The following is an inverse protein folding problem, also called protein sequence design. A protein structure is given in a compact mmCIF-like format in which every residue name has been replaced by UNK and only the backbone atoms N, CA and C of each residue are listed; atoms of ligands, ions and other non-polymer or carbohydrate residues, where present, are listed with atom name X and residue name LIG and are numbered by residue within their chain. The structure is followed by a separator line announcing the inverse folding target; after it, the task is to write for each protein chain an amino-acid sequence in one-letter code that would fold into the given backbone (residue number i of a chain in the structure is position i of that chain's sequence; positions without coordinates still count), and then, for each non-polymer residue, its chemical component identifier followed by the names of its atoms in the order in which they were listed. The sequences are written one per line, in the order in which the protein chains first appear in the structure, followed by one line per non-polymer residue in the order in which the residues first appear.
data_IF_577903721680
#
_entry.id   IF_577903721680
#
_cell.length_a   1.000
_cell.length_b   1.000
_cell.length_c   1.000
_cell.angle_alpha   90.00
_cell.angle_beta   90.00
_cell.angle_gamma   90.00
#
_symmetry.space_group_name_H-M   'P 1'
#
loop_
_entity.id
_entity.type
_entity.pdbx_description
1 polymer ?
#
# COMPACT_ATOMS: atom_id res chain seq x y z
N UNK A 1 20.22 -30.78 -5.13
CA UNK A 1 19.85 -29.68 -4.22
C UNK A 1 18.48 -29.85 -3.84
N UNK A 2 17.77 -31.02 -3.70
CA UNK A 2 16.19 -30.82 -3.63
C UNK A 2 16.04 -31.40 -2.23
N UNK A 3 16.87 -32.34 -1.94
CA UNK A 3 16.42 -32.74 0.09
C UNK A 3 16.09 -32.08 0.85
N UNK A 4 17.54 -31.36 0.72
CA UNK A 4 17.27 -29.40 2.20
C UNK A 4 16.21 -28.41 2.10
N UNK A 5 15.15 -28.50 0.50
CA UNK A 5 14.50 -27.55 0.84
C UNK A 5 12.81 -28.40 0.97
N UNK A 6 12.37 -29.54 0.83
CA UNK A 6 11.57 -30.39 1.51
C UNK A 6 11.39 -30.55 3.03
N UNK A 7 12.96 -30.66 3.12
CA UNK A 7 13.40 -31.52 4.18
C UNK A 7 12.77 -30.10 5.26
N UNK A 8 12.79 -28.73 4.66
CA UNK A 8 12.96 -27.46 5.32
C UNK A 8 11.19 -27.22 6.05
N UNK A 9 10.54 -27.51 4.49
CA UNK A 9 8.96 -27.13 4.06
C UNK A 9 8.07 -27.94 5.31
N UNK A 10 8.83 -28.93 5.91
CA UNK A 10 8.05 -29.98 6.83
C UNK A 10 8.21 -29.50 7.78
N UNK A 11 9.09 -28.45 8.35
CA UNK A 11 9.52 -27.73 9.53
C UNK A 11 7.90 -26.82 9.98
N UNK A 12 7.82 -26.66 11.12
CA UNK A 12 6.82 -25.37 11.48
C UNK A 12 6.81 -24.02 10.91
N UNK A 13 8.41 -23.52 10.42
CA UNK A 13 8.61 -22.50 10.07
C UNK A 13 8.30 -22.51 8.34
N UNK A 14 8.94 -23.58 8.15
CA UNK A 14 8.85 -23.85 6.27
C UNK A 14 7.26 -23.93 5.73
N UNK A 15 6.53 -24.55 6.61
CA UNK A 15 4.84 -24.58 6.30
C UNK A 15 4.42 -23.60 6.60
N UNK A 16 4.54 -22.80 7.55
CA UNK A 16 3.97 -21.23 7.74
C UNK A 16 4.65 -20.45 7.03
N UNK A 17 5.58 -20.30 6.30
CA UNK A 17 6.70 -19.85 4.93
C UNK A 17 5.08 -20.14 4.02
N UNK A 18 5.03 -21.66 3.54
CA UNK A 18 4.27 -21.87 2.28
C UNK A 18 2.70 -21.47 2.33
N UNK A 19 2.35 -21.90 3.31
CA UNK A 19 1.04 -20.81 3.96
C UNK A 19 1.31 -19.52 3.79
N UNK A 20 1.56 -18.75 4.16
CA UNK A 20 1.91 -17.09 3.68
C UNK A 20 1.56 -16.78 2.43
N UNK A 21 3.37 -17.57 2.05
CA UNK A 21 3.62 -17.25 0.08
C UNK A 21 1.94 -17.78 -0.10
N UNK A 22 1.51 -19.16 0.05
CA UNK A 22 0.34 -18.91 -0.91
C UNK A 22 -0.95 -18.32 -0.85
N UNK A 23 -1.06 -17.90 0.15
CA UNK A 23 -1.96 -16.85 0.67
C UNK A 23 -1.80 -15.18 -0.06
N UNK A 24 -0.54 -14.73 -0.09
CA UNK A 24 -0.07 -13.81 -0.71
C UNK A 24 -0.33 -13.83 -1.99
N UNK A 25 0.35 -14.81 -2.61
CA UNK A 25 0.19 -15.32 -4.16
C UNK A 25 -1.04 -15.12 -4.38
N UNK A 26 -2.16 -15.59 -3.73
CA UNK A 26 -3.67 -15.74 -3.83
C UNK A 26 -4.52 -14.03 -3.93
N UNK A 27 -4.35 -13.79 -2.85
CA UNK A 27 -4.40 -12.26 -2.44
C UNK A 27 -4.16 -10.91 -3.63
N UNK A 28 -2.72 -11.37 -3.64
CA UNK A 28 -2.22 -10.50 -4.87
C UNK A 28 -2.61 -11.15 -5.98
N UNK A 29 -3.46 -11.90 -6.46
CA UNK A 29 -3.79 -12.40 -8.03
C UNK A 29 -5.22 -11.26 -7.77
N UNK A 30 -5.72 -11.84 -6.75
CA UNK A 30 -7.16 -11.29 -6.61
C UNK A 30 -7.27 -9.61 -6.39
N UNK A 31 -6.33 -9.32 -5.64
CA UNK A 31 -6.29 -7.65 -5.42
C UNK A 31 -6.40 -6.86 -6.87
N UNK A 32 -5.15 -7.34 -7.63
CA UNK A 32 -4.69 -6.52 -8.75
C UNK A 32 -5.69 -7.18 -9.75
N UNK A 33 -6.16 -8.42 -9.93
CA UNK A 33 -7.22 -8.39 -11.03
C UNK A 33 -9.04 -7.36 -10.56
N UNK A 34 -8.94 -7.54 -9.48
CA UNK A 34 -10.19 -6.69 -8.82
C UNK A 34 -9.77 -5.39 -8.98
N UNK A 35 -8.47 -4.97 -9.05
CA UNK A 35 -8.13 -3.38 -9.31
C UNK A 35 -8.44 -3.29 -10.98
N UNK A 36 -7.89 -3.63 -11.77
CA UNK A 36 -8.18 -3.72 -13.21
C UNK A 36 -9.14 -3.47 -13.52
N UNK A 37 -9.91 -4.43 -13.25
CA UNK A 37 -11.38 -4.55 -13.56
C UNK A 37 -12.87 -3.50 -13.14
N UNK A 38 -12.01 -2.80 -12.50
CA UNK A 38 -13.27 -2.68 -11.17
C UNK A 38 -13.59 -1.00 -11.46
N UNK A 39 -12.87 -0.21 -12.07
CA UNK A 39 -13.24 1.10 -13.29
C UNK A 39 -14.39 0.73 -14.51
N UNK A 40 -14.01 0.06 -15.09
CA UNK A 40 -14.65 0.01 -15.91
C UNK A 40 -16.27 -1.26 -15.60
N UNK A 41 -15.83 -2.03 -14.36
CA UNK A 41 -17.04 -2.69 -14.19
C UNK A 41 -18.03 -1.95 -13.56
N UNK A 42 -17.75 -0.24 -13.01
CA UNK A 42 -18.42 0.48 -12.45
C UNK A 42 -18.86 1.39 -12.98
N UNK A 43 -18.28 1.80 -14.31
CA UNK A 43 -18.66 2.91 -15.59
C UNK A 43 -19.66 2.10 -16.92
N UNK A 44 -19.18 0.94 -16.86
CA UNK A 44 -19.53 0.09 -18.21
C UNK A 44 -21.22 -0.62 -17.34
N UNK A 45 -21.18 -1.78 -16.09
CA UNK A 45 -22.33 -2.48 -15.92
C UNK A 45 -22.97 -1.69 -15.19
N UNK A 46 -22.41 -0.95 -14.32
CA UNK A 46 -23.69 -0.26 -12.96
C UNK A 46 -23.57 1.13 -13.27
N UNK A 47 -23.21 1.89 -14.45
CA UNK A 47 -23.32 3.32 -15.19
C UNK A 47 -23.10 4.15 -13.78
N UNK A 48 -22.31 4.35 -13.11
CA UNK A 48 -22.00 5.20 -11.96
C UNK A 48 -21.56 5.97 -12.66
N UNK A 49 -21.86 7.05 -12.04
CA UNK A 49 -21.54 8.75 -12.24
C UNK A 49 -20.06 9.33 -11.20
N UNK A 50 -19.71 10.11 -12.11
CA UNK A 50 -18.64 10.95 -10.89
C UNK A 50 -18.95 10.68 -9.60
N UNK A 51 -19.91 11.33 -9.10
CA UNK A 51 -20.35 11.50 -7.89
C UNK A 51 -20.40 10.11 -7.43
N UNK A 52 -21.05 9.20 -7.64
CA UNK A 52 -21.22 7.89 -7.01
C UNK A 52 -19.60 6.80 -6.84
N UNK A 53 -18.92 7.30 -7.75
CA UNK A 53 -17.56 6.19 -7.57
C UNK A 53 -16.93 7.70 -6.79
N UNK A 54 -16.51 8.54 -6.33
CA UNK A 54 -16.58 9.24 -5.28
C UNK A 54 -17.04 8.68 -3.90
N UNK A 55 -18.40 8.90 -3.50
CA UNK A 55 -18.57 7.69 -2.80
C UNK A 55 -18.02 6.62 -2.48
N UNK A 56 -18.41 5.47 -3.27
CA UNK A 56 -17.53 4.12 -3.42
C UNK A 56 -16.42 4.06 -2.86
N UNK A 57 -15.61 4.90 -3.54
CA UNK A 57 -13.94 5.21 -3.00
C UNK A 57 -13.95 5.54 -2.03
N UNK A 58 -14.89 6.73 -1.20
CA UNK A 58 -14.70 7.12 0.39
C UNK A 58 -15.16 6.28 0.66
N UNK A 59 -16.41 5.27 0.81
CA UNK A 59 -16.78 3.89 1.55
C UNK A 59 -16.10 3.02 1.67
N UNK A 60 -14.88 2.69 0.47
CA UNK A 60 -13.91 1.71 0.65
C UNK A 60 -12.74 2.14 2.19
N UNK A 61 -12.97 3.78 2.24
CA UNK A 61 -11.63 3.93 2.92
C UNK A 61 -12.04 3.75 4.56
N UNK A 62 -13.61 3.95 4.76
CA UNK A 62 -14.13 4.00 5.96
C UNK A 62 -13.11 2.55 6.79
N UNK A 63 -13.27 1.59 6.45
CA UNK A 63 -12.91 0.49 7.05
C UNK A 63 -11.52 0.46 7.35
N UNK A 64 -10.56 1.28 6.85
CA UNK A 64 -9.43 1.35 7.10
C UNK A 64 -9.17 2.05 8.23
N UNK A 65 -9.88 3.91 7.99
CA UNK A 65 -9.82 4.57 9.23
C UNK A 65 -10.23 3.90 10.26
N UNK A 66 -11.42 3.47 10.62
CA UNK A 66 -11.56 2.45 11.57
C UNK A 66 -11.10 1.30 12.16
N UNK A 67 -10.07 0.75 11.55
CA UNK A 67 -9.21 -0.48 11.92
C UNK A 67 -8.67 -0.44 13.14
N UNK A 68 -8.21 0.61 13.94
CA UNK A 68 -8.23 0.16 15.05
C UNK A 68 -8.99 0.01 16.06
N UNK A 69 -10.35 0.51 16.06
CA UNK A 69 -11.48 -0.17 16.54
C UNK A 69 -11.79 -1.42 16.23
N UNK A 70 -11.66 -1.85 14.79
CA UNK A 70 -12.27 -3.26 14.45
C UNK A 70 -11.08 -4.55 15.13
N UNK A 71 -9.56 -3.80 15.36
CA UNK A 71 -8.75 -4.51 15.81
C UNK A 71 -8.75 -4.89 17.41
N UNK A 72 -9.43 -3.74 17.67
CA UNK A 72 -9.76 -3.70 19.16
C UNK A 72 -10.53 -4.53 19.76
N UNK A 73 -12.00 -4.47 19.12
CA UNK A 73 -13.15 -5.42 18.62
C UNK A 73 -12.81 -7.33 18.97
N UNK A 74 -11.85 -7.77 18.01
CA UNK A 74 -11.55 -8.71 17.93
C UNK A 74 -10.04 -9.21 18.68
N UNK A 75 -9.66 -8.86 19.50
CA UNK A 75 -8.49 -8.37 20.64
C UNK A 75 -8.02 -10.23 20.78
N UNK A 76 -9.32 -10.90 21.12
CA UNK A 76 -9.24 -12.53 21.96
C UNK A 76 -9.13 -13.19 20.69
N UNK A 77 -8.64 -12.73 19.29
CA UNK A 77 -9.06 -13.73 18.12
C UNK A 77 -7.12 -13.88 17.87
N UNK A 78 -6.92 -15.34 18.10
CA UNK A 78 -5.06 -15.55 17.50
C UNK A 78 -5.24 -14.58 16.19
N UNK A 79 -3.80 -14.42 15.64
CA UNK A 79 -3.33 -13.12 14.97
C UNK A 79 -4.13 -14.63 13.11
N UNK A 80 -3.50 -15.96 12.85
CA UNK A 80 -4.20 -16.36 12.15
C UNK A 80 -5.37 -16.63 12.29
N UNK A 81 -6.78 -16.58 13.01
CA UNK A 81 -8.33 -16.82 12.82
C UNK A 81 -8.56 -15.56 12.36
N UNK A 82 -7.88 -14.25 13.07
CA UNK A 82 -8.30 -13.04 12.44
C UNK A 82 -7.60 -12.43 10.91
N UNK A 83 -6.82 -12.77 10.43
CA UNK A 83 -6.27 -13.11 9.15
C UNK A 83 -7.09 -14.10 8.34
N UNK A 84 -7.31 -14.91 8.59
CA UNK A 84 -8.68 -15.86 8.09
C UNK A 84 -9.71 -15.43 7.80
N UNK A 85 -10.49 -15.22 9.15
CA UNK A 85 -11.36 -14.24 9.36
C UNK A 85 -11.85 -12.93 7.56
N UNK A 86 -10.30 -12.16 8.24
CA UNK A 86 -10.27 -11.53 6.99
C UNK A 86 -10.31 -11.63 5.23
N UNK A 87 -9.81 -12.78 5.62
CA UNK A 87 -9.52 -13.17 3.91
C UNK A 87 -10.74 -13.84 4.04
N UNK A 88 -11.72 -14.10 4.63
CA UNK A 88 -13.64 -14.41 4.23
C UNK A 88 -13.87 -13.64 3.92
N UNK A 89 -13.91 -12.13 4.69
CA UNK A 89 -14.64 -11.38 4.44
C UNK A 89 -14.02 -10.40 3.10
N UNK A 90 -12.95 -10.81 2.90
CA UNK A 90 -12.44 -9.99 1.37
C UNK A 90 -13.06 -11.32 0.20
N UNK A 91 -13.31 -12.34 0.55
CA UNK A 91 -13.92 -13.30 -0.35
C UNK A 91 -15.31 -13.07 -0.78
N UNK A 92 -15.97 -13.05 0.15
CA UNK A 92 -17.21 -13.03 -0.10
C UNK A 92 -17.88 -11.17 -0.61
N UNK A 93 -17.12 -10.15 -0.06
CA UNK A 93 -16.86 -9.15 -0.77
C UNK A 93 -16.39 -8.93 -2.01
N UNK A 94 -15.53 -9.04 -2.64
CA UNK A 94 -15.36 -9.47 -3.92
C UNK A 94 -16.21 -10.63 -4.78
N UNK A 95 -16.64 -12.03 -4.28
CA UNK A 95 -17.09 -12.61 -4.78
C UNK A 95 -18.41 -12.60 -5.47
N UNK A 96 -19.33 -11.60 -4.62
CA UNK A 96 -20.58 -11.05 -4.58
C UNK A 96 -20.92 -9.53 -5.36
N UNK A 97 -19.49 -8.65 -5.70
CA UNK A 97 -19.22 -7.48 -6.49
C UNK A 97 -20.31 -7.87 -7.48
N UNK A 98 -20.04 -8.63 -9.21
CA UNK A 98 -20.48 -9.21 -9.91
C UNK A 98 -21.89 -9.52 -10.12
N UNK A 99 -22.52 -9.62 -8.61
CA UNK A 99 -24.03 -9.97 -8.70
C UNK A 99 -24.73 -8.46 -8.51
N UNK A 100 -24.03 -7.77 -8.53
CA UNK A 100 -24.52 -6.14 -8.57
C UNK A 100 -25.06 -5.58 -9.42
N UNK A 101 -26.20 -4.39 -9.58
CA UNK A 101 -26.63 -4.08 -10.72
C UNK A 101 -27.16 -2.56 -10.30
N UNK A 102 -26.70 -2.22 -9.22
CA UNK A 102 -26.19 -0.54 -9.28
C UNK A 102 -25.24 -0.17 -7.96
N UNK A 103 -25.67 1.11 -7.83
CA UNK A 103 -24.43 1.77 -6.31
C UNK A 103 -25.34 1.47 -5.01
N UNK A 104 -26.45 1.03 -4.67
CA UNK A 104 -26.43 0.78 -3.79
C UNK A 104 -26.65 -1.15 -3.65
N UNK A 105 -26.60 -1.75 -4.41
CA UNK A 105 -26.25 -2.91 -4.15
C UNK A 105 -24.82 -3.51 -4.08
N UNK A 106 -23.69 -2.63 -4.76
CA UNK A 106 -22.63 -2.88 -4.84
C UNK A 106 -21.52 -2.48 -3.55
N UNK A 107 -22.36 -1.07 -3.17
CA UNK A 107 -21.65 -0.49 -1.41
C UNK A 107 -21.84 -1.30 -0.21
N UNK A 108 -22.60 -2.25 -0.01
CA UNK A 108 -22.37 -3.27 1.32
C UNK A 108 -20.97 -4.19 0.76
N UNK A 109 -20.89 -4.77 -0.56
CA UNK A 109 -19.95 -5.73 -0.82
C UNK A 109 -18.53 -4.93 -0.98
N UNK A 110 -18.62 -3.50 -1.20
CA UNK A 110 -17.47 -2.49 -1.25
C UNK A 110 -17.14 -2.85 0.40
N UNK A 111 -17.88 -2.71 1.51
CA UNK A 111 -17.06 -1.98 2.61
C UNK A 111 -17.23 -3.79 3.47
N UNK A 112 -17.76 -4.39 2.96
CA UNK A 112 -17.54 -6.16 3.09
C UNK A 112 -15.42 -6.39 3.10
N UNK A 113 -15.48 -6.60 1.32
CA UNK A 113 -14.37 -6.39 1.03
C UNK A 113 -12.87 -5.88 1.47
N UNK A 114 -13.82 -4.50 2.00
CA UNK A 114 -12.80 -3.02 2.31
C UNK A 114 -12.28 -3.70 3.77
N UNK A 115 -13.11 -4.14 4.67
CA UNK A 115 -13.05 -4.95 6.05
C UNK A 115 -11.54 -5.69 5.56
N UNK A 116 -12.21 -6.91 5.21
CA UNK A 116 -10.99 -8.18 4.98
C UNK A 116 -10.33 -7.40 4.24
N UNK A 117 -10.20 -6.33 3.42
CA UNK A 117 -8.58 -5.89 2.46
C UNK A 117 -7.64 -5.33 3.50
N UNK A 118 -8.02 -4.36 4.69
CA UNK A 118 -7.50 -2.85 4.97
C UNK A 118 -6.87 -4.29 6.32
N UNK A 119 -7.83 -5.45 6.82
CA UNK A 119 -7.11 -6.47 8.03
C UNK A 119 -6.01 -7.25 7.66
N UNK A 120 -6.21 -7.93 6.11
CA UNK A 120 -5.35 -8.59 5.55
C UNK A 120 -4.09 -7.38 5.45
N UNK A 121 -4.27 -6.07 5.20
CA UNK A 121 -2.40 -5.28 4.40
C UNK A 121 -1.88 -5.72 5.86
N UNK A 122 -2.34 -5.14 7.01
CA UNK A 122 -1.44 -5.36 8.29
C UNK A 122 -1.35 -6.93 8.88
N UNK A 123 -2.03 -8.13 8.71
CA UNK A 123 -2.10 -9.30 9.65
C UNK A 123 -0.94 -9.48 8.67
N UNK A 124 -0.69 -10.03 7.31
CA UNK A 124 -0.11 -10.59 6.35
C UNK A 124 1.57 -10.59 6.94
N UNK A 125 1.95 -9.30 7.22
CA UNK A 125 3.13 -8.95 8.03
C UNK A 125 3.62 -9.16 9.06
N UNK A 126 2.70 -8.87 10.30
CA UNK A 126 2.44 -9.82 11.14
C UNK A 126 2.85 -10.93 11.07
N UNK A 127 2.36 -11.78 10.35
CA UNK A 127 2.23 -13.14 10.43
C UNK A 127 3.56 -13.64 9.62
N UNK A 128 4.20 -13.00 8.91
CA UNK A 128 5.58 -12.93 7.87
C UNK A 128 6.64 -12.98 8.99
N UNK A 129 6.52 -11.89 10.01
CA UNK A 129 7.27 -11.32 11.00
C UNK A 129 7.57 -12.83 12.21
N UNK A 130 6.21 -13.34 12.61
CA UNK A 130 6.50 -14.74 13.65
C UNK A 130 7.31 -15.72 12.82
N UNK A 131 7.54 -16.06 11.73
CA UNK A 131 8.33 -16.90 11.12
C UNK A 131 10.23 -16.75 10.98
N UNK A 132 10.27 -15.12 11.22
CA UNK A 132 11.93 -15.02 11.24
C UNK A 132 12.42 -14.66 13.12
N UNK A 133 13.86 -14.88 13.40
CA UNK A 133 14.01 -14.23 14.42
C UNK A 133 14.63 -12.53 13.89
N UNK A 134 15.30 -12.16 15.16
CA UNK A 134 15.46 -10.56 15.10
C UNK A 134 16.77 -10.51 14.08
N UNK A 135 16.58 -9.82 13.34
CA UNK A 135 17.67 -9.59 12.11
C UNK A 135 17.27 -9.89 10.45
N UNK A 136 16.29 -10.84 10.43
CA UNK A 136 15.88 -11.37 9.58
C UNK A 136 14.43 -11.02 8.94
N UNK A 137 13.74 -10.31 9.32
CA UNK A 137 12.67 -9.68 8.98
C UNK A 137 12.39 -8.93 7.71
N UNK A 138 13.15 -8.42 7.63
CA UNK A 138 13.48 -7.54 6.25
C UNK A 138 13.37 -8.48 5.07
N UNK A 139 14.47 -9.58 4.89
CA UNK A 139 14.11 -11.13 3.93
C UNK A 139 12.73 -11.21 3.54
N UNK A 140 12.29 -11.53 4.66
CA UNK A 140 10.95 -12.46 4.94
C UNK A 140 9.82 -11.11 4.17
N UNK A 141 9.73 -10.42 4.48
CA UNK A 141 8.64 -9.05 4.04
C UNK A 141 8.91 -8.90 2.76
N UNK A 142 10.23 -8.48 2.35
CA UNK A 142 11.04 -8.60 0.90
C UNK A 142 10.11 -9.49 0.01
N UNK A 143 10.67 -11.21 0.70
CA UNK A 143 9.99 -11.92 -0.37
C UNK A 143 8.07 -12.25 -0.43
N UNK A 144 7.79 -11.67 0.20
CA UNK A 144 6.05 -11.90 0.70
C UNK A 144 5.45 -11.01 -0.21
N UNK A 145 6.24 -9.56 -0.19
CA UNK A 145 6.61 -8.52 -1.39
C UNK A 145 6.41 -8.56 -2.63
N UNK A 146 7.73 -9.53 -3.41
CA UNK A 146 7.50 -9.87 -4.32
C UNK A 146 6.77 -10.88 -4.66
N UNK A 147 6.07 -11.94 -4.23
CA UNK A 147 5.01 -12.93 -4.41
C UNK A 147 4.22 -12.31 -4.45
N UNK A 148 3.54 -10.85 -3.65
CA UNK A 148 2.60 -10.36 -3.92
C UNK A 148 2.31 -9.97 -5.23
N UNK A 149 3.74 -9.03 -5.76
CA UNK A 149 3.81 -8.16 -6.93
C UNK A 149 3.58 -8.89 -8.49
N UNK A 150 4.16 -10.28 -7.49
CA UNK A 150 4.52 -11.35 -9.08
C UNK A 150 2.73 -12.20 -9.30
N UNK A 151 1.67 -12.38 -8.06
CA UNK A 151 1.01 -12.48 -8.42
C UNK A 151 0.36 -11.50 -9.13
N UNK A 152 0.32 -10.18 -8.78
CA UNK A 152 -0.52 -9.06 -9.40
C UNK A 152 -0.29 -9.01 -11.01
N UNK A 153 1.42 -9.09 -11.27
CA UNK A 153 1.52 -9.53 -12.24
C UNK A 153 0.54 -10.21 -13.31
N UNK A 154 0.70 -11.66 -12.48
CA UNK A 154 0.10 -12.68 -13.35
C UNK A 154 -1.47 -12.33 -13.52
N UNK A 155 -1.78 -11.37 -12.26
CA UNK A 155 -3.31 -11.33 -12.49
C UNK A 155 -3.75 -10.24 -13.80
N UNK A 156 -2.87 -9.32 -14.14
CA UNK A 156 -3.06 -7.92 -14.99
C UNK A 156 -2.60 -8.86 -16.40
N UNK A 157 -1.71 -10.17 -16.63
CA UNK A 157 -1.73 -10.54 -17.68
C UNK A 157 -2.96 -11.74 -18.05
N UNK A 158 -3.19 -12.48 -17.43
CA UNK A 158 -4.67 -13.19 -16.82
C UNK A 158 -5.86 -11.91 -17.58
N UNK A 159 -5.89 -11.05 -16.82
CA UNK A 159 -7.39 -10.27 -16.85
C UNK A 159 -6.89 -9.59 -18.87
N UNK A 160 -5.72 -9.44 -19.08
CA UNK A 160 -6.12 -8.82 -20.60
C UNK A 160 -6.29 -9.95 -21.40
N UNK A 161 -5.24 -11.04 -21.21
CA UNK A 161 -5.68 -12.15 -22.40
C UNK A 161 -7.27 -12.74 -22.42
N UNK A 162 -7.74 -12.91 -21.05
CA UNK A 162 -9.07 -13.54 -21.12
C UNK A 162 -10.10 -12.09 -21.23
N UNK A 163 -10.31 -10.80 -20.84
CA UNK A 163 -11.04 -10.14 -21.83
C UNK A 163 -10.99 -9.67 -23.33
N UNK A 164 -9.77 -9.92 -23.48
CA UNK A 164 -9.12 -9.40 -24.98
C UNK A 164 -10.17 -10.43 -25.99
N UNK A 165 -10.18 -11.99 -25.51
CA UNK A 165 -10.98 -13.05 -25.80
C UNK A 165 -11.76 -12.78 -25.66
N UNK A 166 -12.49 -12.49 -25.16
CA UNK A 166 -14.11 -12.68 -24.62
C UNK A 166 -14.25 -13.67 -23.72
N UNK A 167 -13.12 -13.92 -23.23
CA UNK A 167 -12.96 -16.13 -22.32
C UNK A 167 -13.74 -15.24 -21.01
N UNK A 168 -13.73 -14.29 -20.17
CA UNK A 168 -14.42 -13.88 -18.76
C UNK A 168 -15.05 -12.63 -19.08
N UNK A 169 -16.01 -12.61 -18.07
CA UNK A 169 -16.93 -11.62 -17.71
C UNK A 169 -16.84 -10.60 -16.39
N UNK A 170 -16.85 -9.59 -15.98
CA UNK A 170 -16.59 -8.92 -15.17
C UNK A 170 -17.17 -10.32 -13.60
N UNK A 171 -18.49 -10.14 -13.99
CA UNK A 171 -18.86 -11.49 -12.96
C UNK A 171 -18.31 -12.66 -12.59
N UNK A 172 -17.83 -13.09 -13.58
CA UNK A 172 -16.80 -14.72 -13.46
C UNK A 172 -15.41 -14.38 -12.86
N UNK A 173 -14.89 -12.67 -13.28
CA UNK A 173 -13.83 -12.60 -12.58
C UNK A 173 -14.02 -11.91 -11.05
N UNK A 174 -15.02 -11.49 -10.52
CA UNK A 174 -14.84 -11.04 -9.55
C UNK A 174 -15.09 -12.47 -8.61
N UNK A 175 -15.90 -13.81 -8.85
CA UNK A 175 -16.04 -14.71 -8.54
C UNK A 175 -14.87 -15.68 -8.35
N UNK A 176 -13.97 -14.97 -9.04
CA UNK A 176 -12.60 -16.14 -9.13
C UNK A 176 -11.83 -15.40 -8.00
N UNK A 177 -11.92 -13.86 -8.17
CA UNK A 177 -10.93 -13.39 -7.26
C UNK A 177 -11.64 -13.36 -5.46
N UNK A 178 -12.76 -13.80 -5.56
CA UNK A 178 -13.59 -14.61 -4.11
C UNK A 178 -13.17 -15.66 -3.83
N UNK A 179 -13.24 -16.54 -5.22
CA UNK A 179 -12.48 -18.24 -4.41
C UNK A 179 -10.98 -18.24 -4.57
N UNK A 180 -9.85 -17.18 -4.75
CA UNK A 180 -8.86 -16.57 -4.57
C UNK A 180 -8.68 -16.53 -3.51
N UNK A 181 -9.42 -15.83 -2.73
CA UNK A 181 -9.38 -15.11 -1.24
C UNK A 181 -9.81 -16.09 -0.06
N UNK A 182 -10.87 -17.29 -0.49
CA UNK A 182 -11.13 -18.00 0.18
C UNK A 182 -9.84 -19.45 -0.20
N UNK A 183 -8.91 -19.52 -0.84
CA UNK A 183 -8.17 -20.37 -0.72
C UNK A 183 -7.16 -19.85 -0.09
N UNK A 184 -6.91 -18.41 0.04
CA UNK A 184 -6.04 -17.92 0.96
C UNK A 184 -6.33 -18.01 2.15
N UNK A 185 -7.65 -17.93 2.88
CA UNK A 185 -8.05 -17.91 4.36
C UNK A 185 -8.07 -19.46 4.39
N UNK A 186 -8.23 -20.69 3.45
CA UNK A 186 -8.09 -21.68 4.03
C UNK A 186 -7.02 -22.14 4.10
N UNK A 187 -5.41 -21.52 3.14
CA UNK A 187 -4.39 -21.51 3.63
C UNK A 187 -3.81 -21.19 4.91
N UNK A 188 -4.03 -20.19 5.03
CA UNK A 188 -4.16 -19.48 6.58
C UNK A 188 -4.59 -20.29 7.54
N UNK A 189 -6.04 -20.62 8.16
CA UNK A 189 -6.93 -21.15 9.28
C UNK A 189 -5.74 -22.18 9.64
N UNK A 190 -4.96 -22.82 8.73
CA UNK A 190 -3.91 -24.01 9.19
C UNK A 190 -2.38 -23.45 9.76
N UNK A 191 -2.55 -22.18 9.76
CA UNK A 191 -0.91 -21.76 10.29
C UNK A 191 -0.22 -22.02 11.48
N UNK A 192 0.37 -22.47 11.90
CA UNK A 192 1.24 -22.74 12.58
C UNK A 192 1.28 -22.10 14.45
N UNK A 193 0.73 -22.15 15.10
CA UNK A 193 1.01 -21.28 16.23
C UNK A 193 2.23 -21.09 16.54
N UNK A 194 3.46 -20.38 16.23
CA UNK A 194 4.54 -20.02 16.43
C UNK A 194 4.86 -18.96 17.83
N UNK A 195 5.20 -19.18 18.87
CA UNK A 195 5.19 -18.15 19.58
C UNK A 195 4.02 -17.26 20.06
N UNK A 196 2.82 -17.20 20.90
CA UNK A 196 2.13 -16.16 21.06
C UNK A 196 2.63 -14.66 21.71
N UNK A 197 3.68 -15.01 22.55
CA UNK A 197 4.49 -14.12 23.28
C UNK A 197 4.91 -13.18 22.37
N UNK A 198 5.41 -13.28 21.22
CA UNK A 198 5.87 -12.07 20.13
C UNK A 198 4.85 -11.56 19.46
N UNK A 199 3.75 -12.22 19.12
CA UNK A 199 2.23 -11.06 18.56
C UNK A 199 1.52 -10.31 19.82
N UNK A 200 1.68 -11.06 20.92
CA UNK A 200 1.42 -10.36 22.36
C UNK A 200 2.13 -8.59 22.42
N UNK A 201 3.13 -9.05 22.33
CA UNK A 201 4.51 -7.80 22.12
C UNK A 201 4.33 -6.61 21.19
N UNK A 202 3.62 -7.46 20.03
CA UNK A 202 3.57 -6.56 18.99
C UNK A 202 2.04 -5.66 19.09
N UNK A 203 1.27 -6.15 19.93
CA UNK A 203 0.26 -5.67 19.85
C UNK A 203 -0.23 -4.84 20.74
N UNK A 204 0.62 -5.01 22.02
CA UNK A 204 0.60 -4.26 23.53
C UNK A 204 1.34 -3.20 23.12
N UNK A 205 1.54 -2.45 22.38
CA UNK A 205 2.00 -1.19 21.74
C UNK A 205 1.33 -0.19 21.23
N UNK A 206 0.16 -0.04 21.86
CA UNK A 206 -0.75 0.95 21.64
C UNK A 206 -0.07 2.07 21.59
N UNK A 207 0.98 2.89 21.16
CA UNK A 207 1.14 4.26 21.41
C UNK A 207 -0.07 5.22 21.35
N UNK A 208 -0.35 6.21 22.09
CA UNK A 208 -1.58 7.13 21.56
C UNK A 208 -1.15 7.61 20.72
N UNK A 209 -2.25 8.06 19.74
CA UNK A 209 -1.73 9.29 18.13
C UNK A 209 -1.14 10.37 19.24
N UNK A 210 -0.78 11.19 18.81
CA UNK A 210 0.13 12.20 18.86
C UNK A 210 0.65 13.28 17.87
N UNK A 211 -0.50 14.35 18.28
CA UNK A 211 0.36 15.55 16.63
C UNK A 211 0.83 16.99 17.33
N UNK A 212 2.13 16.41 17.38
CA UNK A 212 3.13 17.57 18.43
C UNK A 212 3.19 18.86 16.81
N UNK A 213 3.17 20.22 17.36
CA UNK A 213 3.37 20.98 16.68
C UNK A 213 4.86 21.56 15.95
N UNK A 214 5.80 20.68 17.07
CA UNK A 214 7.13 20.41 16.40
C UNK A 214 7.02 19.87 14.64
N UNK A 215 6.97 18.89 14.72
CA UNK A 215 6.31 17.86 13.41
C UNK A 215 5.44 18.25 12.53
N UNK A 216 5.04 20.06 12.67
CA UNK A 216 3.56 19.93 11.56
C UNK A 216 4.24 20.04 10.03
N UNK A 217 5.25 20.10 9.73
CA UNK A 217 5.33 20.29 8.32
C UNK A 217 5.93 18.93 8.23
N UNK A 218 6.11 17.60 8.59
CA UNK A 218 5.56 15.93 8.50
C UNK A 218 4.52 15.91 8.23
N UNK A 219 3.22 16.47 9.10
CA UNK A 219 2.01 16.51 8.96
C UNK A 219 1.26 17.27 7.60
N UNK A 220 1.62 18.14 7.63
CA UNK A 220 1.66 19.05 6.32
C UNK A 220 1.26 18.69 5.28
N UNK A 221 2.98 17.68 4.92
CA UNK A 221 3.27 17.33 3.88
C UNK A 221 2.67 15.75 3.90
N UNK A 222 1.81 15.28 4.89
CA UNK A 222 1.14 13.99 4.88
C UNK A 222 -0.28 14.13 4.26
N UNK A 223 -0.97 15.37 5.10
CA UNK A 223 -2.21 15.86 4.31
C UNK A 223 -2.10 16.34 2.78
N UNK A 224 -1.09 17.10 1.80
CA UNK A 224 -1.10 17.58 0.71
C UNK A 224 -1.16 16.40 -0.16
N UNK A 225 -0.30 15.41 0.38
CA UNK A 225 0.35 14.07 -0.28
C UNK A 225 -0.74 13.44 -0.35
N UNK A 226 -1.62 12.98 0.32
CA UNK A 226 -2.93 12.45 0.56
C UNK A 226 -3.90 12.85 -0.10
N UNK A 227 -4.06 14.54 -0.47
CA UNK A 227 -5.01 14.96 -1.14
C UNK A 227 -4.65 14.88 -2.44
N UNK A 228 -3.05 15.07 -2.48
CA UNK A 228 -2.95 14.98 -4.09
C UNK A 228 -3.17 13.36 -4.42
N UNK A 229 -2.61 12.49 -3.77
CA UNK A 229 -2.77 11.12 -4.03
C UNK A 229 -4.27 10.88 -4.31
N UNK A 230 -5.27 11.03 -3.67
CA UNK A 230 -6.40 10.69 -4.07
C UNK A 230 -6.78 11.08 -4.86
N UNK A 231 -6.93 12.51 -5.17
CA UNK A 231 -7.63 12.72 -6.52
C UNK A 231 -7.14 11.47 -7.79
N UNK A 232 -5.94 10.97 -7.95
CA UNK A 232 -4.89 10.66 -8.99
C UNK A 232 -5.45 9.01 -8.71
N UNK A 233 -5.12 8.61 -7.30
CA UNK A 233 -5.38 7.10 -7.13
C UNK A 233 -6.97 6.89 -7.54
N UNK A 234 -7.98 7.53 -6.89
CA UNK A 234 -9.29 7.33 -7.42
C UNK A 234 -9.52 7.39 -8.85
N UNK A 235 -9.25 8.60 -9.56
CA UNK A 235 -9.93 9.21 -10.95
C UNK A 235 -8.96 9.04 -11.77
N UNK A 236 -7.37 9.08 -11.68
CA UNK A 236 -6.72 8.77 -12.91
C UNK A 236 -6.83 7.68 -13.79
N UNK A 237 -7.15 6.62 -13.00
CA UNK A 237 -7.65 5.05 -14.30
C UNK A 237 -9.00 5.25 -14.36
N UNK A 238 -10.13 5.69 -13.39
CA UNK A 238 -11.73 6.23 -14.17
C UNK A 238 -11.63 7.29 -15.17
N UNK A 239 -10.61 8.22 -15.06
CA UNK A 239 -11.10 9.18 -16.21
C UNK A 239 -10.82 8.34 -17.78
N UNK A 240 -9.32 7.71 -17.22
CA UNK A 240 -8.95 6.47 -19.00
C UNK A 240 -10.53 5.91 -19.33
N UNK A 241 -11.12 5.24 -18.59
CA UNK A 241 -12.27 4.64 -19.04
C UNK A 241 -13.56 5.14 -19.31
N UNK A 242 -13.69 6.74 -18.47
CA UNK A 242 -15.26 7.35 -18.89
C UNK A 242 -14.93 8.15 -19.79
N UNK A 243 -13.52 9.11 -19.27
CA UNK A 243 -13.47 10.26 -20.71
C UNK A 243 -12.96 9.79 -21.70
N UNK A 244 -11.83 9.03 -21.71
CA UNK A 244 -11.16 8.26 -22.93
C UNK A 244 -11.81 6.80 -23.82
N UNK A 245 -12.77 6.68 -22.89
CA UNK A 245 -13.20 4.73 -23.24
C UNK A 245 -12.39 3.77 -23.43
N UNK A 246 -11.49 3.82 -22.58
CA UNK A 246 -10.42 2.63 -22.92
C UNK A 246 -11.21 1.57 -21.96
N UNK A 247 -11.22 -0.12 -22.51
CA UNK A 247 -11.59 -0.85 -22.37
C UNK A 247 -10.68 -2.36 -21.41
N UNK A 248 -10.96 -2.77 -20.68
CA UNK A 248 -10.15 -3.56 -19.36
C UNK A 248 -9.07 -4.09 -19.74
N UNK A 249 -9.15 -4.35 -21.80
CA UNK A 249 -7.50 -4.83 -22.23
C UNK A 249 -6.25 -3.71 -22.19
N UNK A 250 -6.80 -2.41 -22.57
CA UNK A 250 -5.79 -1.13 -22.62
C UNK A 250 -5.63 -0.76 -21.25
N UNK A 251 -6.25 -0.83 -20.29
CA UNK A 251 -6.02 -0.90 -18.78
C UNK A 251 -4.76 -1.98 -18.08
N UNK A 252 -5.33 -3.00 -18.45
CA UNK A 252 -4.84 -3.95 -18.17
C UNK A 252 -3.36 -3.87 -18.72
N UNK A 253 -3.01 -3.34 -19.86
CA UNK A 253 -1.57 -3.31 -20.63
C UNK A 253 -0.78 -1.86 -20.26
N UNK A 254 -1.32 -1.10 -19.62
CA UNK A 254 -0.95 -0.02 -18.88
C UNK A 254 -0.64 -0.31 -17.23
N UNK A 255 -1.42 -1.24 -16.45
CA UNK A 255 -1.30 -1.70 -15.41
C UNK A 255 0.40 -2.61 -15.68
N UNK A 256 0.76 -3.44 -16.48
CA UNK A 256 1.49 -3.92 -16.35
C UNK A 256 3.04 -3.45 -16.70
N UNK A 257 2.65 -2.17 -17.79
CA UNK A 257 3.47 -1.08 -17.89
C UNK A 257 4.24 -0.52 -16.35
N UNK A 258 3.25 -0.07 -15.62
CA UNK A 258 3.42 0.92 -14.83
C UNK A 258 4.43 -0.25 -14.00
N UNK A 259 3.83 -1.44 -13.64
CA UNK A 259 4.46 -2.50 -12.98
C UNK A 259 5.56 -2.96 -13.59
N UNK A 260 6.18 -3.40 -14.42
CA UNK A 260 6.76 -3.27 -14.86
C UNK A 260 8.25 -3.07 -14.96
N UNK A 261 7.89 -1.19 -14.88
CA UNK A 261 8.42 0.04 -14.76
C UNK A 261 9.10 0.19 -13.47
N UNK A 262 8.34 -0.30 -12.32
CA UNK A 262 8.26 -0.01 -11.19
C UNK A 262 9.54 -1.24 -10.39
N UNK A 263 9.17 -2.38 -11.16
CA UNK A 263 10.04 -3.73 -10.56
C UNK A 263 11.41 -3.44 -11.50
N UNK A 264 11.62 -2.81 -12.38
CA UNK A 264 13.08 -3.06 -12.95
C UNK A 264 13.82 -1.48 -12.56
N UNK A 265 13.03 -0.37 -12.48
CA UNK A 265 13.84 0.73 -12.04
C UNK A 265 13.61 1.23 -10.33
N UNK A 266 12.57 0.45 -10.12
CA UNK A 266 12.81 0.82 -8.34
C UNK A 266 13.72 0.68 -7.81
N UNK A 267 14.77 -0.39 -7.66
CA UNK A 267 15.79 -0.23 -7.48
C UNK A 267 17.33 0.39 -7.59
N UNK A 268 16.92 1.37 -8.88
CA UNK A 268 17.61 2.28 -9.26
C UNK A 268 16.98 3.74 -8.54
N UNK A 269 15.89 4.08 -8.66
CA UNK A 269 15.16 4.83 -7.55
C UNK A 269 15.79 4.70 -5.76
N UNK A 270 15.68 3.68 -5.41
CA UNK A 270 16.56 3.65 -4.08
C UNK A 270 17.60 3.80 -4.14
N UNK A 271 18.74 4.02 -4.92
CA UNK A 271 19.79 3.88 -5.04
C UNK A 271 20.29 5.68 -5.39
N UNK A 272 19.12 6.30 -5.91
CA UNK A 272 19.12 7.84 -6.05
C UNK A 272 18.82 8.12 -4.75
N UNK A 273 18.28 7.60 -4.01
CA UNK A 273 17.51 8.15 -2.69
C UNK A 273 18.59 8.46 -2.01
N UNK A 274 19.29 7.10 -1.54
CA UNK A 274 20.54 7.11 -0.76
C UNK A 274 21.79 7.86 -1.57
N UNK A 275 21.98 8.13 -2.62
CA UNK A 275 23.01 8.92 -2.95
C UNK A 275 22.74 10.66 -2.81
N UNK A 276 21.39 10.92 -3.38
CA UNK A 276 21.11 12.38 -3.32
C UNK A 276 20.21 12.93 -2.29
N UNK A 277 19.94 11.94 -1.36
CA UNK A 277 19.01 12.13 0.29
C UNK A 277 17.09 12.59 -0.40
N UNK A 278 17.03 12.45 0.38
CA UNK A 278 15.21 12.51 0.50
C UNK A 278 14.62 13.84 -0.04
N UNK A 279 15.64 14.77 0.40
CA UNK A 279 14.96 16.28 -0.32
C UNK A 279 15.30 16.62 -1.04
N UNK A 280 16.02 16.07 -2.10
CA UNK A 280 15.94 16.47 -3.13
C UNK A 280 15.40 15.60 -4.14
N UNK A 281 15.60 14.43 -3.81
CA UNK A 281 14.66 13.38 -4.31
C UNK A 281 12.79 13.77 -4.30
N UNK A 282 12.24 13.96 -3.25
CA UNK A 282 10.91 14.68 -3.46
C UNK A 282 10.76 15.94 -4.34
N UNK A 283 12.24 16.88 -4.39
CA UNK A 283 11.50 18.27 -5.10
C UNK A 283 11.86 17.39 -6.77
N UNK A 284 12.36 16.67 -7.21
CA UNK A 284 12.67 15.96 -8.60
C UNK A 284 10.99 15.46 -8.47
N UNK A 285 10.79 14.39 -7.78
CA UNK A 285 9.47 13.96 -7.62
C UNK A 285 8.28 14.84 -7.65
N UNK A 286 8.04 15.90 -7.06
CA UNK A 286 7.35 16.85 -6.99
C UNK A 286 6.74 17.64 -8.40
N UNK A 287 8.07 18.05 -9.45
CA UNK A 287 8.44 18.44 -10.30
C UNK A 287 7.67 17.35 -11.74
N UNK A 288 7.79 16.13 -10.76
CA UNK A 288 7.39 14.95 -12.47
C UNK A 288 5.82 14.94 -12.06
N UNK A 289 5.65 15.48 -10.87
CA UNK A 289 4.03 15.37 -10.28
C UNK A 289 3.46 16.43 -11.14
N UNK A 290 3.93 17.33 -10.82
CA UNK A 290 3.46 18.62 -11.77
C UNK A 290 3.21 18.33 -13.08
N UNK A 291 4.00 18.01 -13.71
CA UNK A 291 4.39 17.38 -15.15
C UNK A 291 3.41 16.63 -15.52
N UNK A 292 3.14 15.47 -14.88
CA UNK A 292 2.21 14.15 -15.33
C UNK A 292 0.86 14.73 -14.63
N UNK A 293 0.42 15.49 -14.05
CA UNK A 293 -0.54 16.19 -13.88
C UNK A 293 -1.52 16.89 -14.62
N UNK A 294 -0.24 17.88 -15.32
CA UNK A 294 -0.75 18.99 -15.93
C UNK A 294 -0.99 18.64 -17.21
N UNK A 295 0.06 17.76 -18.08
CA UNK A 295 -0.12 17.02 -19.13
C UNK A 295 -1.10 16.31 -19.34
N UNK A 296 -1.90 15.44 -18.14
CA UNK A 296 -3.18 14.62 -18.03
C UNK A 296 -4.14 15.66 -17.78
N UNK A 297 -3.83 17.07 -17.15
CA UNK A 297 -5.07 17.59 -17.37
C UNK A 297 -5.49 18.59 -18.59
N UNK A 298 -4.75 18.80 -19.23
CA UNK A 298 -4.36 20.05 -20.29
C UNK A 298 -4.41 19.31 -21.56
N UNK A 299 -4.23 18.73 -21.71
CA UNK A 299 -3.57 17.90 -23.25
C UNK A 299 -4.90 16.58 -23.44
N UNK A 300 -5.76 17.04 -24.07
CA UNK A 300 -6.89 15.75 -24.35
C UNK A 300 -6.19 14.85 -25.38
N UNK A 301 -5.56 13.99 -24.96
CA UNK A 301 -4.97 13.26 -26.07
C UNK A 301 -4.89 11.97 -25.03
N UNK A 302 -5.55 10.72 -25.59
CA UNK A 302 -5.41 9.40 -25.11
C UNK A 302 -3.71 8.69 -24.73
N UNK A 303 -3.01 8.98 -25.90
CA UNK A 303 -1.85 8.88 -25.42
C UNK A 303 -1.01 9.34 -24.37
N UNK A 304 -1.02 11.18 -24.54
CA UNK A 304 -0.55 11.59 -23.48
C UNK A 304 -0.98 11.49 -22.25
N UNK A 305 -2.46 11.13 -22.42
CA UNK A 305 -3.06 10.59 -20.58
C UNK A 305 -2.56 9.32 -20.01
N UNK A 306 -2.18 8.22 -20.83
CA UNK A 306 -1.21 7.27 -20.74
C UNK A 306 -0.16 7.25 -20.38
N UNK A 307 0.87 8.14 -20.81
CA UNK A 307 1.97 8.60 -20.37
C UNK A 307 2.25 9.39 -19.02
N UNK A 308 1.11 10.43 -19.00
CA UNK A 308 1.31 11.02 -17.81
C UNK A 308 0.55 10.10 -16.34
N UNK A 309 -0.50 8.94 -17.03
CA UNK A 309 -0.76 8.49 -15.98
C UNK A 309 0.51 7.03 -15.30
N UNK A 310 1.30 6.26 -16.49
CA UNK A 310 2.33 5.63 -16.08
C UNK A 310 3.43 6.71 -15.13
N UNK A 311 3.67 7.80 -15.59
CA UNK A 311 4.74 9.01 -14.82
C UNK A 311 4.57 8.86 -13.55
N UNK A 312 2.96 9.02 -13.25
CA UNK A 312 2.76 9.95 -12.33
C UNK A 312 2.64 8.44 -11.12
N UNK A 313 2.15 7.05 -11.99
CA UNK A 313 2.27 5.76 -10.74
C UNK A 313 3.34 5.35 -10.95
N UNK A 314 4.42 5.31 -11.55
CA UNK A 314 5.97 5.15 -11.17
C UNK A 314 6.53 5.98 -10.16
N UNK A 315 6.60 7.31 -9.92
CA UNK A 315 6.47 8.09 -8.50
C UNK A 315 6.63 8.26 -7.97
N UNK A 316 5.09 7.51 -7.27
CA UNK A 316 4.08 7.86 -6.44
C UNK A 316 4.39 6.97 -4.86
N UNK A 317 5.55 6.35 -5.05
CA UNK A 317 6.38 5.56 -3.98
C UNK A 317 7.24 6.13 -3.52
N UNK A 318 7.80 7.55 -4.02
CA UNK A 318 8.89 8.46 -3.80
C UNK A 318 8.39 9.42 -2.63
N UNK A 319 7.33 9.65 -2.58
CA UNK A 319 6.31 10.16 -1.53
C UNK A 319 6.31 9.67 -0.14
N UNK A 320 5.79 8.52 -0.53
CA UNK A 320 5.77 7.83 1.15
C UNK A 320 6.93 7.50 1.98
N UNK A 321 8.42 7.35 0.77
CA UNK A 321 9.02 7.01 1.55
C UNK A 321 9.90 8.85 1.91
N UNK A 322 9.69 9.21 1.48
CA UNK A 322 10.21 10.75 1.36
C UNK A 322 9.93 11.53 2.88
N UNK A 323 8.39 11.34 3.48
CA UNK A 323 7.31 11.93 4.28
C UNK A 323 8.05 10.87 5.57
N UNK A 324 8.03 9.60 5.34
CA UNK A 324 8.42 8.69 6.80
C UNK A 324 9.83 8.99 7.10
N UNK A 325 10.57 8.74 6.20
CA UNK A 325 12.64 9.46 6.33
C UNK A 325 12.84 10.31 7.01
N UNK A 326 11.93 11.66 6.53
CA UNK A 326 11.99 13.25 6.90
C UNK A 326 11.56 12.76 8.72
N UNK A 327 10.32 12.58 8.54
CA UNK A 327 10.04 11.79 10.09
C UNK A 327 11.80 11.55 11.02
N UNK A 328 12.03 10.31 10.73
CA UNK A 328 13.07 9.89 11.58
C UNK A 328 14.17 10.52 11.83
N UNK A 329 14.25 11.60 10.99
CA UNK A 329 15.75 12.12 10.90
C UNK A 329 15.07 13.63 11.86
N UNK A 330 14.14 14.10 12.36
CA UNK A 330 13.42 15.55 12.76
C UNK A 330 13.05 14.85 14.27
N UNK A 331 12.92 13.63 14.25
CA UNK A 331 11.51 13.63 15.27
C UNK A 331 12.57 12.23 16.43
N UNK A 332 11.99 12.51 17.71
CA UNK A 332 12.61 12.03 18.83
C UNK A 332 12.21 10.81 18.49
N UNK A 333 12.93 9.59 19.07
CA UNK A 333 12.44 8.23 18.82
C UNK A 333 11.64 7.77 19.09
N UNK A 334 11.04 7.95 20.71
CA UNK A 334 9.21 8.28 21.01
C UNK A 334 8.39 8.72 20.62
N UNK A 335 8.96 9.75 19.84
CA UNK A 335 7.50 10.21 18.47
C UNK A 335 7.31 9.98 17.37
N UNK A 336 8.47 8.46 17.21
CA UNK A 336 8.44 8.22 15.62
C UNK A 336 6.86 7.69 15.31
N UNK A 337 6.81 6.47 16.20
CA UNK A 337 5.53 5.68 15.86
C UNK A 337 4.04 6.32 16.06
N UNK A 338 3.93 7.30 16.78
CA UNK A 338 3.19 7.87 17.57
C UNK A 338 2.46 8.55 16.26
N UNK A 339 3.93 9.72 15.49
CA UNK A 339 3.65 10.52 14.76
C UNK A 339 3.21 9.78 13.04
N UNK A 340 4.18 8.76 13.27
CA UNK A 340 4.05 8.13 11.88
C UNK A 340 2.13 7.49 11.83
N UNK A 341 1.50 6.82 13.00
CA UNK A 341 0.27 6.80 12.53
C UNK A 341 -0.54 8.10 12.62
N UNK A 342 -0.41 8.99 13.05
CA UNK A 342 -1.53 10.43 12.97
C UNK A 342 -0.64 10.82 11.24
N UNK A 343 0.30 10.36 10.77
CA UNK A 343 0.67 10.73 8.93
C UNK A 343 -0.51 9.93 8.40
N UNK A 344 -0.41 8.75 8.65
CA UNK A 344 -1.82 7.26 8.16
C UNK A 344 -3.08 7.79 8.32
N UNK A 345 -3.31 8.20 9.52
CA UNK A 345 -4.62 8.71 9.71
C UNK A 345 -5.02 9.99 8.94
N UNK A 346 -3.70 11.10 8.99
CA UNK A 346 -4.64 12.15 7.62
C UNK A 346 -4.62 11.76 6.42
N UNK A 347 -4.02 10.84 6.02
CA UNK A 347 -4.15 10.04 4.50
C UNK A 347 -5.25 9.10 4.10
N UNK A 348 -6.27 8.53 5.45
CA UNK A 348 -7.57 8.40 5.59
C UNK A 348 -8.26 9.29 5.28
N UNK A 349 -7.71 10.36 6.31
CA UNK A 349 -9.40 11.51 6.48
C UNK A 349 -9.20 11.94 4.91
N UNK A 350 -7.95 12.16 4.40
CA UNK A 350 -7.95 12.55 2.79
C UNK A 350 -9.01 11.57 1.78
N UNK A 351 -8.40 10.35 2.20
CA UNK A 351 -9.00 9.14 1.23
C UNK A 351 -10.48 9.08 1.43
N UNK A 352 -11.30 10.06 2.35
CA UNK A 352 -12.66 9.58 2.31
C UNK A 352 -13.00 10.90 2.11
N UNK A 353 -12.71 11.84 2.09
CA UNK A 353 -13.24 13.19 1.36
C UNK A 353 -12.99 13.98 0.55
N UNK A 354 -11.52 14.06 -0.18
CA UNK A 354 -11.14 14.04 -1.30
C UNK A 354 -11.56 13.35 -2.84
N UNK A 355 -11.67 12.04 -2.83
CA UNK A 355 -12.66 11.35 -3.28
C UNK A 355 -14.35 12.34 -4.03
N UNK A 356 -15.31 12.29 -2.50
CA UNK A 356 -16.45 12.51 -2.26
C UNK A 356 -16.38 14.12 -3.54
N UNK A 357 -15.52 15.00 -3.21
CA UNK A 357 -15.51 16.20 -3.55
C UNK A 357 -15.03 15.99 -4.97
N UNK A 358 -14.00 15.33 -5.64
CA UNK A 358 -13.48 15.39 -6.36
C UNK A 358 -15.00 14.95 -7.48
N UNK A 359 -15.57 13.95 -7.15
CA UNK A 359 -16.44 12.94 -8.25
C UNK A 359 -17.69 14.20 -8.38
N UNK A 360 -17.84 15.53 -7.23
CA UNK A 360 -18.84 16.25 -7.85
C UNK A 360 -18.02 17.40 -8.51
N UNK A 361 -16.89 17.78 -8.51
CA UNK A 361 -16.50 18.65 -9.21
C UNK A 361 -15.99 18.07 -10.56
N UNK A 362 -15.52 16.81 -11.05
CA UNK A 362 -15.35 16.50 -12.11
C UNK A 362 -16.81 16.44 -13.41
N UNK A 363 -17.99 16.26 -12.09
CA UNK A 363 -19.19 16.17 -13.10
C UNK A 363 -19.40 17.24 -13.16
N UNK A 364 -19.20 18.40 -12.51
CA UNK A 364 -19.66 20.09 -12.69
C UNK A 364 -19.21 20.80 -13.53
N UNK A 365 -17.78 20.69 -13.64
CA UNK A 365 -16.55 21.57 -14.27
C UNK A 365 -15.61 20.50 -15.09
N UNK A 366 -15.42 19.46 -15.31
CA UNK A 366 -14.95 18.48 -16.29
C UNK A 366 -13.62 18.10 -15.70
N UNK A 367 -13.13 16.82 -16.04
CA UNK A 367 -12.22 15.95 -15.43
C UNK A 367 -10.74 17.05 -14.80
N UNK A 368 -10.35 18.16 -15.54
CA UNK A 368 -9.68 18.98 -15.94
C UNK A 368 -8.96 19.76 -14.74
N UNK A 369 -10.02 19.74 -13.86
CA UNK A 369 -9.95 21.11 -12.59
C UNK A 369 -9.56 20.26 -11.48
N UNK A 370 -9.94 18.60 -11.09
CA UNK A 370 -9.56 18.14 -9.95
C UNK A 370 -7.85 17.30 -9.94
N UNK A 371 -7.43 17.41 -11.44
CA UNK A 371 -5.94 17.45 -11.58
C UNK A 371 -5.44 18.28 -11.71
N UNK A 372 -5.60 19.67 -11.86
CA UNK A 372 -5.09 20.70 -11.37
C UNK A 372 -4.88 21.40 -10.00
N UNK A 373 -6.20 21.00 -9.20
CA UNK A 373 -5.85 20.99 -8.02
C UNK A 373 -4.71 20.28 -6.87
N UNK A 374 -4.54 18.74 -7.84
CA UNK A 374 -3.50 18.11 -7.64
C UNK A 374 -2.06 18.72 -7.81
N UNK A 375 -2.21 19.19 -9.00
CA UNK A 375 -1.10 20.38 -9.33
C UNK A 375 -0.44 21.11 -8.23
N UNK A 376 -1.78 21.95 -7.93
CA UNK A 376 -1.22 22.86 -6.86
C UNK A 376 -1.07 22.04 -5.56
N UNK A 377 -1.71 20.91 -5.24
CA UNK A 377 -0.79 20.60 -4.16
C UNK A 377 0.45 19.97 -4.21
N UNK A 378 0.94 19.49 -5.51
CA UNK A 378 2.24 19.03 -5.67
C UNK A 378 3.45 20.14 -5.90
N UNK A 379 2.46 21.05 -6.57
CA UNK A 379 3.50 22.50 -5.97
C UNK A 379 3.56 22.72 -4.39
N UNK A 380 2.67 22.75 -3.87
CA UNK A 380 2.96 23.22 -2.47
C UNK A 380 3.96 22.19 -1.47
N UNK A 381 3.57 21.26 -2.03
CA UNK A 381 4.75 20.12 -1.14
C UNK A 381 5.89 20.12 -1.91
N UNK A 382 6.33 20.80 -2.92
CA UNK A 382 7.45 21.05 -3.81
C UNK A 382 8.27 22.45 -2.59
N UNK A 383 7.04 23.21 -2.62
CA UNK A 383 7.68 24.70 -1.38
C UNK A 383 8.00 24.64 -0.35
N UNK A 384 6.64 23.44 0.61
CA UNK A 384 7.19 22.92 1.77
C UNK A 384 8.64 22.37 1.92
N UNK A 385 9.07 21.22 0.89
CA UNK A 385 10.26 20.58 0.71
C UNK A 385 11.49 21.64 0.90
N UNK A 386 11.51 22.53 0.13
CA UNK A 386 12.82 23.55 -0.03
C UNK A 386 12.84 24.07 0.95
N UNK A 387 11.62 24.37 2.25
CA UNK A 387 11.91 24.86 3.12
C UNK A 387 12.15 23.53 4.80
N UNK A 388 12.42 22.80 3.75
CA UNK A 388 12.57 21.64 4.87
C UNK A 388 14.34 22.23 5.13
N UNK A 389 15.28 22.19 5.87
CA UNK A 389 16.37 22.98 6.12
C UNK A 389 17.66 21.28 5.87
N UNK A 390 18.55 21.93 4.97
CA UNK A 390 19.81 20.33 5.13
C UNK A 390 19.70 19.36 5.98
N UNK A 391 18.56 18.78 6.46
CA UNK A 391 19.03 17.67 7.73
C UNK A 391 19.15 16.59 6.48
N UNK A 392 20.24 16.74 5.57
CA UNK A 392 20.62 15.73 5.03
C UNK A 392 22.40 15.18 5.55
N UNK A 393 22.67 15.76 6.43
CA UNK A 393 24.22 15.98 6.36
C UNK A 393 24.56 15.82 8.13
N UNK A 394 23.75 15.62 8.83
CA UNK A 394 23.31 15.36 10.62
C UNK A 394 23.37 13.55 10.37
N UNK A 395 24.71 13.13 10.74
CA UNK A 395 23.93 11.38 11.58
C UNK A 395 22.84 11.60 12.16
N UNK A 396 22.02 10.45 12.35
CA UNK A 396 20.79 10.57 12.89
C UNK A 396 20.39 10.14 14.42
N UNK A 397 19.94 10.71 15.28
CA UNK A 397 19.89 10.68 16.17
C UNK A 397 19.68 9.32 16.96
N UNK A 398 19.69 8.28 15.88
CA UNK A 398 19.75 6.84 16.04
C UNK A 398 20.92 6.45 15.72
N UNK A 399 21.65 7.17 14.88
CA UNK A 399 23.05 6.70 14.40
C UNK A 399 24.11 7.07 15.74
N UNK A 400 23.91 8.47 16.35
CA UNK A 400 24.40 9.06 17.25
C UNK A 400 24.22 8.23 18.33
N UNK A 401 22.89 7.63 19.18
CA UNK A 401 22.80 7.21 19.67
C UNK A 401 23.17 5.22 19.96
N UNK A 402 23.45 5.15 19.03
CA UNK A 402 24.49 3.48 17.89
C UNK A 402 25.95 3.68 18.69
N UNK A 403 26.03 4.75 18.00
CA UNK A 403 27.65 5.43 17.98
C UNK A 403 28.02 5.25 19.53
N UNK A 404 27.06 5.92 20.71
CA UNK A 404 27.31 6.18 22.03
C UNK A 404 27.14 5.11 22.47
N UNK A 405 26.22 3.79 21.89
CA UNK A 405 26.81 2.40 22.82
C UNK A 405 28.27 2.36 23.18
N UNK A 406 28.71 2.09 24.05
CA UNK A 406 30.13 1.69 24.77
C UNK A 406 29.92 0.30 23.81
N UNK A 407 31.43 0.07 22.74
CA UNK A 407 31.34 -1.49 22.14
C UNK A 407 31.53 -2.14 23.65
N UNK A 408 30.64 -3.29 23.53
CA UNK A 408 30.50 -4.53 24.29
C UNK A 408 32.09 -4.91 24.61
N UNK A 409 32.93 -4.84 25.36
CA UNK A 409 34.48 -5.65 25.70
C UNK A 409 33.81 -7.11 24.85
N UNK A 410 35.34 -7.19 24.13
CA UNK A 410 35.00 -8.53 23.43
C UNK A 410 35.58 -9.57 24.68
N UNK A 411 35.24 -10.99 24.08
CA UNK A 411 34.93 -11.77 25.47
C UNK A 411 36.48 -12.18 25.75
N UNK A 412 37.10 -11.56 24.84
CA UNK A 412 39.09 -11.57 24.64
C UNK A 412 39.36 -10.55 25.93
N UNK A 413 38.64 -9.98 26.05
CA UNK A 413 38.61 -8.67 26.75
C UNK A 413 38.89 -9.02 28.37
N UNK A 414 37.59 -9.98 28.55
CA UNK A 414 37.20 -9.93 29.31
C UNK A 414 37.98 -11.19 30.23
N UNK A 415 38.41 -12.36 29.54
CA UNK A 415 39.07 -12.98 29.85
C UNK A 415 40.69 -12.55 30.34
N UNK A 416 41.26 -11.51 29.61
CA UNK A 416 42.61 -10.55 29.79
C UNK A 416 42.29 -9.94 31.24
N UNK A 417 41.15 -9.24 31.61
CA UNK A 417 40.79 -8.32 32.74
C UNK A 417 40.88 -9.82 33.63
N UNK A 418 40.48 -10.87 34.31
CA UNK A 418 40.31 -11.51 34.70
C UNK A 418 41.49 -12.40 35.00
N UNK A 419 42.20 -12.34 34.38
CA UNK A 419 44.04 -12.92 34.61
C UNK A 419 44.62 -12.04 35.17
N UNK A 420 44.79 -11.01 35.17
CA UNK A 420 45.21 -9.69 35.88
C UNK A 420 45.45 -9.29 37.29
N UNK A 421 44.31 -10.01 37.52
CA UNK A 421 43.70 -10.17 39.38
C UNK A 421 43.61 -10.77 40.24
N UNK A 422 44.68 -11.98 39.87
CA UNK A 422 45.38 -12.94 40.50
C UNK A 422 47.06 -13.03 41.34
#
# INVERSE_FOLDING_TARGET
MDGGFLAWLRTPVGRGFAMIAAATASTGFAMAAQQNIVSNYFEHDLGLAGPQFGYITAIREIPGFLLIFLTALFYRLSLPKLTAGALVLLAVGYGFFGFSSSFWTVAPWVIISSMGYHTWLQTQFALGMTLTTAGKTGSILGRLAAINSGGGLVAMIVVLLTFQFNLLTFRTTFVLCGILALVAAIAIVRFPSLDEGRVQAIESRREPLVMRRKYRFYYLLNLLDGGRQQIFFSFGLWVLVDHFRLGVPVISAVLIGVTTLSMTLGPWIGRQIDRRGVRQMLEVANVGYVIALAGYALIDNVVVAIVCYMIYSFIMPLSNIGASTYLRKVAEPKDIAPSLAMGVTMQHAAAIVVPVATGFILTRVGYQVPFLIACVFASLIFLVTRHLGDVGNTSTPLDLAVAKKPTALTTVEIEEAALTNK
#
